data_IF_704595517479
#
_entry.id   IF_704595517479
#
_cell.length_a   1.000
_cell.length_b   1.000
_cell.length_c   1.000
_cell.angle_alpha   90.00
_cell.angle_beta   90.00
_cell.angle_gamma   90.00
#
_symmetry.space_group_name_H-M   'P 1'
#
loop_
_entity.id
_entity.type
_entity.pdbx_description
1 polymer ?
#
# COMPACT_ATOMS: atom_id res chain seq x y z
N UNK A 1 2.09 -0.56 19.53
CA UNK A 1 1.48 0.81 20.64
C UNK A 1 0.70 1.63 19.49
N UNK A 2 -0.58 1.82 20.18
CA UNK A 2 -1.76 2.64 19.32
C UNK A 2 -0.94 4.32 19.97
N UNK A 3 -1.02 4.57 18.64
CA UNK A 3 -0.64 6.31 18.89
C UNK A 3 -1.89 7.18 18.65
N UNK A 4 -1.79 7.32 20.12
CA UNK A 4 -2.77 8.00 20.32
C UNK A 4 -3.04 9.86 20.71
N UNK A 5 -3.19 10.71 20.34
CA UNK A 5 -3.46 12.19 20.26
C UNK A 5 -4.56 12.83 21.46
N UNK A 6 -4.34 12.94 22.51
CA UNK A 6 -5.14 14.05 23.43
C UNK A 6 -4.97 15.50 23.77
N UNK A 7 -5.56 16.07 23.78
CA UNK A 7 -5.45 17.33 24.23
C UNK A 7 -6.97 17.68 25.07
N UNK A 8 -6.65 18.36 26.04
CA UNK A 8 -7.81 18.96 26.91
C UNK A 8 -7.53 20.71 26.84
N UNK A 9 -8.56 21.38 26.70
CA UNK A 9 -9.04 22.90 27.12
C UNK A 9 -8.29 23.18 28.59
N UNK A 10 -8.84 21.84 29.47
CA UNK A 10 -8.16 22.84 31.10
C UNK A 10 -6.61 22.31 31.00
N UNK A 11 -6.12 21.49 30.35
CA UNK A 11 -4.80 21.03 30.16
C UNK A 11 -4.16 22.38 29.38
N UNK A 12 -4.68 23.02 28.39
CA UNK A 12 -3.98 24.02 27.93
C UNK A 12 -4.26 25.50 28.77
N UNK A 13 -5.27 26.00 29.37
CA UNK A 13 -5.64 27.08 30.41
C UNK A 13 -4.68 27.13 31.51
N UNK A 14 -4.55 25.55 31.75
CA UNK A 14 -3.59 25.59 33.23
C UNK A 14 -2.01 26.21 32.75
N UNK A 15 -1.76 25.91 31.47
CA UNK A 15 -0.33 26.46 30.74
C UNK A 15 -0.14 27.89 30.47
N UNK A 16 -1.14 28.55 30.24
CA UNK A 16 -1.82 29.94 30.21
C UNK A 16 -1.94 30.69 31.60
N UNK A 17 -1.90 30.11 32.76
CA UNK A 17 -2.59 30.20 34.16
C UNK A 17 -3.60 30.79 33.93
N UNK A 18 -4.47 30.55 33.46
CA UNK A 18 -5.92 30.51 33.25
C UNK A 18 -6.81 29.65 34.03
N UNK A 19 -7.71 30.42 34.51
CA UNK A 19 -8.73 29.40 35.51
C UNK A 19 -9.83 29.59 34.66
N UNK A 20 -10.63 27.94 34.34
CA UNK A 20 -12.01 28.08 33.54
C UNK A 20 -13.11 27.95 34.13
N UNK A 21 -12.97 27.89 35.67
CA UNK A 21 -13.66 27.22 36.91
C UNK A 21 -14.96 28.59 37.05
N UNK A 22 -14.73 29.98 36.63
CA UNK A 22 -15.41 31.16 36.70
C UNK A 22 -15.83 31.07 35.34
N UNK A 23 -16.13 30.61 34.29
CA UNK A 23 -16.47 31.18 32.84
C UNK A 23 -18.16 30.87 33.00
N UNK A 24 -19.09 32.03 32.39
CA UNK A 24 -20.37 31.75 32.45
C UNK A 24 -20.71 30.53 31.70
N UNK A 25 -22.19 30.37 32.25
CA UNK A 25 -22.61 29.02 31.20
C UNK A 25 -22.41 29.78 29.67
N UNK A 26 -22.91 30.13 29.30
CA UNK A 26 -23.02 30.62 27.88
C UNK A 26 -21.36 31.00 27.29
N UNK A 27 -20.17 30.86 28.46
CA UNK A 27 -18.86 31.13 27.52
C UNK A 27 -18.35 29.83 27.62
N UNK A 28 -19.11 28.98 28.33
CA UNK A 28 -18.46 27.31 28.83
C UNK A 28 -19.19 26.59 27.33
N UNK A 29 -20.11 26.80 27.36
CA UNK A 29 -20.74 26.62 25.64
C UNK A 29 -19.96 26.77 24.15
N UNK A 30 -19.54 28.27 24.39
CA UNK A 30 -19.04 28.45 23.11
C UNK A 30 -17.20 28.05 23.14
N UNK A 31 -16.85 28.38 23.99
CA UNK A 31 -15.78 26.96 24.60
C UNK A 31 -15.88 25.85 24.04
N UNK A 32 -16.24 24.95 24.14
CA UNK A 32 -16.48 23.62 23.74
C UNK A 32 -16.85 23.39 22.71
N UNK A 33 -17.57 24.74 22.33
CA UNK A 33 -18.02 24.64 20.24
C UNK A 33 -17.03 24.69 19.55
N UNK A 34 -15.44 25.94 20.22
CA UNK A 34 -14.72 26.02 19.50
C UNK A 34 -13.69 25.13 19.80
N UNK A 35 -13.87 24.24 20.44
CA UNK A 35 -12.86 22.83 21.21
C UNK A 35 -13.71 21.83 19.91
N UNK A 36 -14.41 21.67 20.10
CA UNK A 36 -15.05 20.55 18.98
C UNK A 36 -14.56 20.95 17.51
N UNK A 37 -14.89 22.12 17.27
CA UNK A 37 -14.85 22.68 15.92
C UNK A 37 -12.52 22.22 15.73
N UNK A 38 -12.44 22.78 16.59
CA UNK A 38 -10.97 22.08 17.11
C UNK A 38 -10.51 20.96 16.47
N UNK A 39 -11.45 19.99 17.20
CA UNK A 39 -10.74 18.84 17.22
C UNK A 39 -11.75 18.05 15.85
N UNK A 40 -11.98 18.28 15.36
CA UNK A 40 -12.86 18.15 13.96
C UNK A 40 -12.11 18.64 12.88
N UNK A 41 -11.48 19.86 13.16
CA UNK A 41 -10.54 20.37 11.91
C UNK A 41 -8.97 19.65 12.20
N UNK A 42 -8.73 18.87 13.26
CA UNK A 42 -7.60 18.37 13.05
C UNK A 42 -7.82 17.24 12.74
N UNK A 43 -9.05 16.62 12.80
CA UNK A 43 -8.93 14.89 12.61
C UNK A 43 -9.07 15.16 10.90
N UNK A 44 -9.98 16.45 10.26
CA UNK A 44 -10.04 16.44 9.14
C UNK A 44 -8.41 16.92 8.11
N UNK A 45 -7.52 17.12 8.90
CA UNK A 45 -6.21 17.86 8.34
C UNK A 45 -5.23 16.16 8.51
N UNK A 46 -5.47 15.34 9.47
CA UNK A 46 -4.80 14.05 9.50
C UNK A 46 -5.51 13.14 8.59
N UNK A 47 -6.82 13.17 7.95
CA UNK A 47 -7.15 12.63 6.93
C UNK A 47 -6.61 13.13 5.46
N UNK A 48 -6.63 14.46 5.61
CA UNK A 48 -5.90 14.99 4.00
C UNK A 48 -4.98 14.32 4.01
N UNK A 49 -3.74 14.90 4.95
CA UNK A 49 -2.93 14.24 4.86
C UNK A 49 -2.73 13.09 4.41
N UNK A 50 -3.17 11.78 5.38
CA UNK A 50 -2.93 10.64 4.79
C UNK A 50 -3.78 10.18 3.46
N UNK A 51 -4.59 11.09 2.77
CA UNK A 51 -5.43 11.27 1.52
C UNK A 51 -4.41 11.40 0.50
N UNK A 52 -3.57 12.62 0.80
CA UNK A 52 -2.29 13.21 -0.15
C UNK A 52 -1.13 12.30 -0.25
N UNK A 53 -0.96 11.84 0.75
CA UNK A 53 0.35 11.34 0.81
C UNK A 53 0.39 9.63 1.03
N UNK A 54 -0.20 8.78 1.26
CA UNK A 54 -0.52 7.65 0.97
C UNK A 54 -1.53 7.49 -0.52
N UNK A 55 -0.76 6.51 -1.13
CA UNK A 55 -1.56 5.90 -2.48
C UNK A 55 -1.80 4.26 -2.10
N UNK A 56 -1.85 3.30 -2.02
CA UNK A 56 -2.58 2.30 -1.81
C UNK A 56 -2.76 1.96 -0.82
N UNK A 57 -2.15 2.25 0.33
CA UNK A 57 -2.54 1.74 2.01
C UNK A 57 -3.13 3.09 2.54
N UNK A 58 -3.79 3.70 1.75
CA UNK A 58 -4.63 4.86 2.42
C UNK A 58 -5.49 4.54 3.27
N UNK A 59 -6.18 3.25 2.66
CA UNK A 59 -7.57 2.92 2.93
C UNK A 59 -7.45 1.75 4.68
N UNK A 60 -6.39 1.76 4.65
CA UNK A 60 -5.69 1.16 5.99
C UNK A 60 -5.50 1.89 6.88
N UNK A 61 -4.71 2.86 6.19
CA UNK A 61 -4.77 4.15 7.08
C UNK A 61 -6.03 4.55 8.11
N UNK A 62 -6.51 4.85 6.65
CA UNK A 62 -7.89 5.58 7.32
C UNK A 62 -8.97 4.94 8.05
N UNK A 63 -8.97 3.43 7.96
CA UNK A 63 -9.90 2.35 8.41
C UNK A 63 -9.02 2.11 10.28
N UNK A 64 -8.06 2.92 10.42
CA UNK A 64 -7.64 2.45 11.61
C UNK A 64 -7.85 4.10 12.50
N UNK A 65 -8.23 4.91 11.35
CA UNK A 65 -7.95 6.45 12.03
C UNK A 65 -9.84 6.03 13.29
N UNK A 66 -9.88 6.71 14.29
CA UNK A 66 -11.17 7.02 15.08
C UNK A 66 -11.21 8.82 15.70
N UNK A 67 -12.58 9.19 15.45
CA UNK A 67 -12.90 10.24 16.20
C UNK A 67 -13.73 9.97 17.66
N UNK A 68 -13.42 9.78 18.59
CA UNK A 68 -14.32 9.75 20.04
C UNK A 68 -14.64 11.23 20.60
N UNK A 69 -15.52 11.50 21.16
CA UNK A 69 -16.17 12.44 22.10
C UNK A 69 -15.77 11.69 23.08
N UNK A 70 -15.27 12.45 24.22
CA UNK A 70 -15.05 11.64 25.62
C UNK A 70 -15.93 12.44 26.86
N UNK A 71 -16.32 13.48 26.43
CA UNK A 71 -16.54 14.65 27.23
C UNK A 71 -17.30 15.43 26.50
N UNK A 72 -17.76 16.70 27.37
CA UNK A 72 -18.11 17.81 26.80
C UNK A 72 -17.26 18.61 26.16
N UNK A 73 -15.95 18.68 26.56
CA UNK A 73 -14.59 19.49 25.88
C UNK A 73 -13.42 19.05 26.20
N UNK A 74 -13.77 17.00 25.50
CA UNK A 74 -12.94 16.42 26.06
C UNK A 74 -13.01 15.39 24.30
N UNK A 75 -11.90 15.33 23.51
CA UNK A 75 -12.16 14.54 21.97
C UNK A 75 -10.52 13.83 21.94
N UNK A 76 -10.85 12.54 21.67
CA UNK A 76 -9.84 11.74 21.71
C UNK A 76 -9.70 11.30 19.33
N UNK A 77 -8.53 11.41 19.40
CA UNK A 77 -8.26 11.17 18.38
C UNK A 77 -7.22 9.57 18.32
N UNK A 78 -7.56 8.53 17.83
CA UNK A 78 -6.92 7.53 17.66
C UNK A 78 -6.85 6.52 16.53
N UNK A 79 -5.15 5.79 16.61
CA UNK A 79 -4.67 5.62 15.19
C UNK A 79 -4.68 3.60 15.40
N UNK A 80 -5.68 3.40 15.17
CA UNK A 80 -5.66 1.48 15.59
C UNK A 80 -5.02 0.92 14.52
N UNK A 81 -4.70 -0.79 14.82
CA UNK A 81 -4.02 -1.61 14.20
C UNK A 81 -2.61 -1.18 14.10
N UNK A 82 -1.68 -2.47 13.99
CA UNK A 82 -0.36 -2.71 14.35
C UNK A 82 -0.28 -1.78 12.49
N UNK A 83 -0.67 -2.11 11.34
CA UNK A 83 -0.20 -1.63 10.42
C UNK A 83 -0.35 -0.29 10.30
N UNK A 84 -1.72 0.45 10.82
CA UNK A 84 -1.93 1.77 10.65
C UNK A 84 -0.43 2.65 11.30
N UNK A 85 -0.43 1.81 12.51
CA UNK A 85 0.53 2.49 13.50
C UNK A 85 2.19 2.41 12.44
N UNK A 86 2.08 1.25 12.01
CA UNK A 86 3.85 1.59 11.18
C UNK A 86 3.28 2.29 9.98
N UNK A 87 2.70 2.69 9.57
CA UNK A 87 2.65 3.70 8.44
C UNK A 87 2.65 5.25 9.15
N UNK A 88 2.09 5.63 10.41
CA UNK A 88 2.12 6.44 11.15
C UNK A 88 3.90 6.79 11.53
N UNK A 89 4.28 5.84 12.07
CA UNK A 89 5.38 5.93 12.68
C UNK A 89 6.52 5.63 11.53
N UNK A 90 6.75 4.47 10.89
CA UNK A 90 7.15 4.31 9.91
C UNK A 90 8.05 3.05 10.28
N UNK A 91 8.79 2.98 9.07
CA UNK A 91 10.09 1.83 9.73
C UNK A 91 10.88 1.41 9.24
N UNK A 92 12.43 1.48 9.18
CA UNK A 92 13.61 1.39 8.63
C UNK A 92 13.60 0.39 7.41
N UNK A 93 14.47 0.21 6.60
CA UNK A 93 15.16 -0.38 5.48
C UNK A 93 15.08 -2.03 6.51
N UNK A 94 14.85 -3.16 5.38
CA UNK A 94 15.13 -4.84 6.00
C UNK A 94 15.46 -5.30 4.89
N UNK A 95 15.56 -6.37 5.18
CA UNK A 95 16.09 -7.53 4.15
C UNK A 95 15.20 -8.09 3.78
N UNK A 96 14.25 -7.65 2.77
CA UNK A 96 12.77 -8.44 2.19
C UNK A 96 13.40 -10.18 2.22
N UNK A 97 14.54 -10.49 1.50
CA UNK A 97 14.76 -11.63 1.02
C UNK A 97 14.55 -12.31 2.25
N UNK A 98 15.35 -12.27 3.33
CA UNK A 98 14.81 -12.75 4.57
C UNK A 98 13.73 -13.25 5.04
N UNK A 99 12.75 -11.91 5.34
CA UNK A 99 11.48 -12.31 4.99
C UNK A 99 10.49 -12.71 4.28
N UNK A 100 11.00 -13.21 3.17
CA UNK A 100 10.36 -13.98 1.93
C UNK A 100 10.45 -15.72 2.04
N UNK A 101 11.74 -15.38 2.42
CA UNK A 101 12.14 -16.92 2.59
C UNK A 101 11.84 -17.65 4.00
N UNK A 102 11.10 -16.74 4.76
CA UNK A 102 10.60 -17.92 6.34
C UNK A 102 8.98 -17.48 6.00
N UNK A 103 8.52 -17.97 4.37
CA UNK A 103 7.32 -18.10 4.22
C UNK A 103 6.96 -18.93 4.37
N UNK A 104 5.48 -19.56 5.19
CA UNK A 104 5.04 -20.85 4.91
C UNK A 104 4.11 -20.82 4.08
N UNK A 105 3.63 -19.69 2.89
CA UNK A 105 2.37 -19.89 2.01
C UNK A 105 2.71 -20.92 1.43
N UNK A 106 1.76 -21.69 0.72
CA UNK A 106 1.72 -22.97 -0.21
C UNK A 106 1.25 -21.88 -1.37
N UNK A 107 1.67 -22.76 -2.41
CA UNK A 107 1.61 -22.12 -3.89
C UNK A 107 -0.46 -22.62 -4.19
N UNK A 108 -1.04 -22.24 -4.55
CA UNK A 108 -2.39 -22.24 -4.59
C UNK A 108 -3.05 -22.65 -6.01
N UNK A 109 -2.37 -22.19 -6.99
CA UNK A 109 -2.43 -22.82 -8.56
C UNK A 109 -1.34 -23.69 -8.98
N UNK A 110 -1.65 -24.14 -10.32
CA UNK A 110 -0.89 -24.79 -11.11
C UNK A 110 -0.23 -26.33 -10.78
N UNK A 111 0.71 -26.74 -11.28
CA UNK A 111 1.05 -27.93 -11.01
C UNK A 111 1.93 -28.26 -9.68
N UNK A 112 2.20 -27.21 -9.20
CA UNK A 112 2.53 -27.11 -7.63
C UNK A 112 1.46 -26.84 -6.60
N UNK A 113 0.65 -26.27 -6.87
CA UNK A 113 -0.89 -26.43 -6.04
C UNK A 113 -0.54 -27.52 -4.43
N UNK A 114 -0.72 -26.62 -3.52
CA UNK A 114 -0.72 -27.49 -2.08
C UNK A 114 1.49 -27.54 -1.66
N UNK A 115 2.12 -27.29 -2.46
CA UNK A 115 3.24 -26.91 -2.34
C UNK A 115 3.84 -26.05 -2.00
N UNK A 116 4.76 -25.93 -0.71
CA UNK A 116 5.25 -24.85 -0.08
C UNK A 116 5.89 -23.83 -1.07
N UNK A 117 5.52 -22.92 -0.96
CA UNK A 117 6.01 -21.40 -1.94
C UNK A 117 7.69 -21.33 -2.02
N UNK A 118 8.24 -21.62 -0.96
CA UNK A 118 9.67 -21.73 -0.51
C UNK A 118 9.90 -23.09 -0.95
N UNK A 119 11.45 -23.36 -1.51
CA UNK A 119 11.84 -24.58 -1.80
C UNK A 119 13.46 -24.66 -1.70
N UNK A 120 13.67 -26.04 -1.04
CA UNK A 120 15.28 -26.57 -0.56
C UNK A 120 15.95 -26.40 -2.35
N UNK A 121 16.89 -26.26 -2.77
CA UNK A 121 18.09 -26.84 -3.46
C UNK A 121 17.85 -27.77 -3.44
N UNK A 122 17.85 -28.87 -4.83
CA UNK A 122 18.12 -29.91 -4.71
C UNK A 122 19.20 -30.40 -5.15
N UNK A 123 19.98 -31.17 -4.50
CA UNK A 123 20.84 -31.90 -5.15
C UNK A 123 22.94 -31.22 -5.33
N UNK A 124 22.68 -30.06 -4.51
CA UNK A 124 23.76 -29.33 -4.09
C UNK A 124 24.23 -29.82 -3.28
N UNK A 125 25.48 -29.50 -2.34
CA UNK A 125 26.45 -30.13 -1.79
C UNK A 125 26.37 -28.80 -0.16
N UNK A 126 25.60 -27.56 -0.66
CA UNK A 126 24.94 -26.62 -0.04
C UNK A 126 23.67 -26.86 0.14
N UNK A 127 22.68 -27.09 0.76
CA UNK A 127 21.48 -26.46 0.02
C UNK A 127 21.05 -25.20 0.83
N UNK A 128 20.61 -24.53 -0.33
CA UNK A 128 19.77 -23.51 0.03
C UNK A 128 18.22 -23.28 -0.43
N UNK A 129 17.76 -22.35 0.24
CA UNK A 129 16.14 -22.09 -0.18
C UNK A 129 16.15 -21.02 -0.96
N UNK A 130 14.80 -20.92 -1.92
CA UNK A 130 14.88 -20.45 -2.79
C UNK A 130 13.26 -19.97 -3.37
N UNK A 131 12.71 -18.91 -3.70
CA UNK A 131 11.24 -18.66 -4.31
C UNK A 131 11.18 -17.43 -5.20
N UNK A 132 10.24 -18.30 -5.73
CA UNK A 132 9.93 -17.10 -7.58
C UNK A 132 9.04 -16.17 -6.88
N UNK A 133 9.38 -15.27 -7.03
CA UNK A 133 8.03 -13.99 -6.69
C UNK A 133 7.89 -13.70 -7.81
N UNK A 134 6.40 -13.23 -8.40
CA UNK A 134 5.66 -13.07 -9.59
C UNK A 134 5.60 -11.49 -9.49
N UNK A 135 6.13 -10.95 -10.58
CA UNK A 135 5.93 -9.30 -10.77
C UNK A 135 4.70 -9.23 -11.82
N UNK A 136 3.74 -8.29 -11.35
CA UNK A 136 2.71 -7.96 -12.82
C UNK A 136 3.26 -6.87 -13.51
N UNK A 137 3.21 -7.13 -14.74
CA UNK A 137 3.52 -5.41 -15.57
C UNK A 137 2.43 -5.09 -16.50
N UNK A 138 2.38 -4.04 -16.35
CA UNK A 138 1.26 -3.17 -16.66
C UNK A 138 1.30 -2.81 -18.50
N UNK A 139 1.69 -3.13 -19.25
CA UNK A 139 2.46 -2.47 -20.93
C UNK A 139 1.34 -1.12 -20.66
N UNK A 140 0.26 -0.99 -20.51
CA UNK A 140 -0.69 0.03 -20.83
C UNK A 140 -1.10 0.96 -19.47
N UNK A 141 0.28 1.02 -19.03
CA UNK A 141 0.27 2.06 -17.76
C UNK A 141 0.51 3.47 -18.48
N UNK A 142 -0.36 4.52 -18.03
CA UNK A 142 0.01 5.89 -18.37
C UNK A 142 0.96 6.51 -16.88
N UNK A 143 1.39 5.72 -16.52
CA UNK A 143 2.48 5.86 -15.30
C UNK A 143 4.09 6.17 -15.79
N UNK A 144 4.37 7.40 -16.20
CA UNK A 144 5.67 7.84 -16.56
C UNK A 144 6.82 6.57 -16.31
N UNK A 145 6.80 6.42 -14.86
CA UNK A 145 7.54 5.63 -13.91
C UNK A 145 8.21 4.26 -14.59
N UNK A 146 6.82 3.68 -15.50
CA UNK A 146 6.62 2.57 -16.41
C UNK A 146 6.37 2.66 -17.71
N UNK A 147 6.72 3.63 -18.13
CA UNK A 147 6.65 4.29 -19.15
C UNK A 147 7.49 3.21 -20.30
N UNK A 148 8.82 3.13 -20.04
CA UNK A 148 9.58 2.68 -21.22
C UNK A 148 9.51 1.32 -20.90
N UNK A 149 9.55 0.41 -19.78
CA UNK A 149 8.80 -0.73 -19.82
C UNK A 149 7.87 -1.21 -20.54
N UNK A 150 6.96 0.05 -20.43
CA UNK A 150 5.53 -0.66 -20.95
C UNK A 150 5.26 -0.63 -22.89
N UNK A 151 6.52 0.38 -23.43
CA UNK A 151 6.89 0.62 -24.35
C UNK A 151 7.58 -0.27 -25.09
N UNK A 152 8.78 -1.28 -24.23
CA UNK A 152 9.53 -2.55 -24.50
C UNK A 152 8.42 -3.41 -24.70
N UNK A 153 7.53 -3.64 -23.99
CA UNK A 153 6.77 -4.85 -23.98
C UNK A 153 5.35 -4.40 -25.25
N UNK A 154 4.90 -3.55 -25.35
CA UNK A 154 4.22 -3.18 -26.78
C UNK A 154 5.02 -4.31 -28.35
N UNK A 155 6.61 -3.41 -28.12
CA UNK A 155 7.39 -4.00 -29.22
C UNK A 155 7.84 -5.66 -28.90
N UNK A 156 7.52 -6.24 -27.83
CA UNK A 156 8.28 -7.51 -27.90
C UNK A 156 7.27 -8.30 -28.60
N UNK A 157 8.05 -8.93 -29.73
CA UNK A 157 7.32 -10.17 -30.12
C UNK A 157 7.47 -11.68 -29.40
N UNK A 158 6.35 -12.68 -29.49
CA UNK A 158 6.84 -13.73 -28.54
C UNK A 158 6.52 -14.64 -29.61
N UNK A 159 6.60 -16.09 -29.44
CA UNK A 159 6.13 -17.46 -29.94
C UNK A 159 4.91 -17.85 -28.77
N UNK A 160 4.56 -18.41 -29.73
CA UNK A 160 3.29 -19.37 -28.83
C UNK A 160 3.95 -20.41 -28.54
N UNK A 161 2.55 -21.55 -27.81
CA UNK A 161 2.87 -23.16 -27.85
C UNK A 161 2.72 -23.53 -28.99
N UNK A 162 2.33 -22.86 -30.05
CA UNK A 162 1.72 -23.51 -31.41
C UNK A 162 3.26 -22.69 -32.62
N UNK A 163 4.60 -22.49 -32.51
CA UNK A 163 5.20 -22.02 -33.11
C UNK A 163 4.95 -20.33 -33.46
N UNK A 164 3.56 -19.60 -33.39
CA UNK A 164 3.69 -18.34 -33.91
C UNK A 164 4.35 -17.16 -33.33
N UNK A 165 5.02 -16.33 -33.90
CA UNK A 165 5.45 -14.98 -33.70
C UNK A 165 4.53 -13.84 -34.16
N UNK A 166 4.19 -13.33 -33.20
CA UNK A 166 3.30 -12.41 -33.01
C UNK A 166 3.65 -11.04 -31.75
N UNK A 167 3.13 -10.17 -31.61
CA UNK A 167 3.39 -8.62 -30.19
C UNK A 167 2.80 -9.78 -29.57
N UNK A 168 3.57 -9.84 -28.56
CA UNK A 168 3.45 -10.48 -27.25
C UNK A 168 1.98 -9.47 -26.19
N UNK A 169 1.43 -8.22 -26.86
CA UNK A 169 0.45 -7.75 -26.73
C UNK A 169 -1.05 -8.49 -27.17
N UNK A 170 -0.43 -8.94 -28.50
CA UNK A 170 -2.01 -9.58 -29.37
C UNK A 170 -2.76 -10.96 -28.86
N UNK A 171 -3.59 -11.11 -28.43
CA UNK A 171 -4.04 -11.93 -28.17
C UNK A 171 -3.88 -13.31 -28.63
N UNK A 172 -3.35 -14.13 -28.40
CA UNK A 172 -2.82 -14.99 -28.84
C UNK A 172 -4.20 -16.04 -28.72
N UNK A 173 -4.24 -17.19 -30.26
CA UNK A 173 -5.87 -17.92 -30.74
C UNK A 173 -4.92 -18.88 -31.13
N UNK A 174 -5.97 -19.81 -30.80
CA UNK A 174 -5.69 -21.66 -31.81
C UNK A 174 -5.77 -20.98 -33.10
N UNK A 175 -5.86 -22.64 -33.81
CA UNK A 175 -5.87 -23.06 -35.36
C UNK A 175 -7.46 -22.87 -35.73
N UNK A 176 -8.14 -22.84 -34.69
CA UNK A 176 -9.79 -22.38 -35.02
C UNK A 176 -9.92 -21.02 -34.36
N UNK A 177 -9.19 -20.24 -34.47
CA UNK A 177 -9.35 -18.56 -33.96
C UNK A 177 -9.87 -18.40 -32.46
N UNK A 178 -10.57 -19.50 -31.57
CA UNK A 178 -10.52 -19.19 -30.36
C UNK A 178 -8.66 -18.88 -29.83
N UNK A 179 -9.26 -17.74 -28.51
CA UNK A 179 -8.20 -17.03 -27.71
C UNK A 179 -7.17 -18.09 -26.91
N UNK A 180 -5.97 -18.53 -26.53
CA UNK A 180 -5.68 -19.78 -25.78
C UNK A 180 -5.63 -18.59 -24.52
N UNK A 181 -6.34 -20.10 -23.37
CA UNK A 181 -6.09 -19.65 -21.60
C UNK A 181 -5.04 -20.17 -21.26
N UNK A 182 -4.70 -19.35 -19.99
CA UNK A 182 -3.41 -19.90 -19.08
C UNK A 182 -2.26 -18.86 -19.64
N UNK A 183 -1.10 -19.44 -19.73
CA UNK A 183 0.24 -19.25 -20.02
C UNK A 183 0.13 -19.58 -21.39
N UNK A 184 0.33 -18.60 -22.22
CA UNK A 184 0.19 -18.39 -23.73
C UNK A 184 1.61 -18.00 -24.14
N UNK A 185 2.58 -17.27 -23.52
CA UNK A 185 3.66 -17.27 -24.35
C UNK A 185 4.68 -16.92 -23.29
N UNK A 186 5.96 -16.68 -23.59
CA UNK A 186 7.19 -16.33 -22.76
C UNK A 186 7.87 -15.57 -24.06
N UNK A 187 8.29 -14.48 -23.66
CA UNK A 187 9.28 -13.43 -24.65
C UNK A 187 10.15 -13.49 -23.95
N UNK A 188 11.32 -13.56 -24.57
CA UNK A 188 13.03 -13.30 -24.72
C UNK A 188 13.39 -12.22 -25.28
N UNK A 189 14.35 -11.26 -24.31
CA UNK A 189 14.71 -10.45 -24.51
C UNK A 189 16.32 -9.58 -24.13
N UNK A 190 17.13 -9.20 -24.63
CA UNK A 190 18.19 -8.46 -24.28
C UNK A 190 18.22 -7.41 -23.27
N UNK A 191 16.86 -7.26 -22.67
CA UNK A 191 16.63 -5.95 -21.76
C UNK A 191 15.85 -6.63 -20.61
N UNK A 192 17.10 -6.61 -19.84
CA UNK A 192 16.65 -7.28 -18.50
C UNK A 192 15.92 -6.63 -17.73
N UNK A 193 15.09 -6.11 -17.82
CA UNK A 193 13.34 -5.73 -16.91
C UNK A 193 12.56 -6.52 -17.61
N UNK A 194 12.44 -7.11 -18.90
CA UNK A 194 11.49 -7.89 -19.59
C UNK A 194 11.90 -8.70 -20.32
N UNK A 195 12.68 -9.25 -20.04
CA UNK A 195 13.53 -10.71 -20.25
C UNK A 195 12.56 -12.07 -19.12
N UNK A 196 12.45 -13.07 -19.92
CA UNK A 196 11.57 -13.79 -19.28
C UNK A 196 10.21 -13.40 -19.05
N UNK A 197 9.65 -12.61 -19.65
CA UNK A 197 8.15 -12.05 -19.20
C UNK A 197 7.24 -12.82 -19.46
N UNK A 198 6.12 -13.31 -18.88
CA UNK A 198 5.28 -14.25 -19.66
C UNK A 198 4.15 -13.90 -19.13
N UNK A 199 3.18 -14.24 -20.66
CA UNK A 199 1.92 -13.54 -20.93
C UNK A 199 0.89 -15.00 -20.40
N UNK A 200 0.24 -14.47 -19.48
CA UNK A 200 -1.02 -15.09 -18.96
C UNK A 200 -2.18 -14.38 -20.05
N UNK A 201 -3.06 -15.55 -20.37
CA UNK A 201 -4.74 -14.79 -20.90
C UNK A 201 -5.67 -15.80 -20.36
N UNK A 202 -6.98 -15.10 -20.02
CA UNK A 202 -8.41 -15.72 -19.48
C UNK A 202 -9.44 -14.74 -20.27
N UNK A 203 -10.12 -16.06 -20.48
CA UNK A 203 -11.07 -15.32 -21.54
C UNK A 203 -12.62 -15.36 -20.42
N UNK A 204 -13.43 -14.28 -20.26
CA UNK A 204 -14.59 -14.05 -19.20
C UNK A 204 -15.44 -14.01 -19.93
N UNK A 205 -17.16 -14.18 -20.15
CA UNK A 205 -18.24 -13.81 -20.55
C UNK A 205 -18.36 -12.34 -19.87
N UNK A 206 -18.92 -11.28 -20.56
CA UNK A 206 -19.23 -10.46 -19.75
C UNK A 206 -21.17 -10.26 -19.94
N UNK A 207 -21.37 -10.41 -18.83
CA UNK A 207 -22.48 -10.71 -17.92
C UNK A 207 -23.55 -9.69 -18.82
N UNK A 208 -23.30 -8.49 -18.78
CA UNK A 208 -24.05 -7.51 -19.55
C UNK A 208 -24.30 -7.15 -21.06
N UNK A 209 -23.35 -7.49 -21.62
CA UNK A 209 -23.21 -7.92 -22.94
C UNK A 209 -23.31 -9.16 -23.78
N UNK A 210 -23.32 -10.10 -22.87
CA UNK A 210 -22.78 -11.98 -23.51
C UNK A 210 -21.50 -12.09 -24.33
N UNK A 211 -20.69 -11.08 -24.28
CA UNK A 211 -20.07 -10.86 -25.33
C UNK A 211 -18.50 -11.56 -24.23
N UNK A 212 -17.69 -12.26 -24.95
CA UNK A 212 -16.24 -13.38 -24.62
C UNK A 212 -15.07 -11.94 -24.67
N UNK A 213 -14.91 -11.68 -23.80
CA UNK A 213 -13.70 -10.91 -23.56
C UNK A 213 -12.15 -11.34 -22.77
N UNK A 214 -11.47 -11.37 -23.48
CA UNK A 214 -9.77 -12.13 -23.18
C UNK A 214 -9.51 -10.90 -22.85
N UNK A 215 -9.21 -11.10 -21.50
CA UNK A 215 -7.79 -10.32 -20.17
C UNK A 215 -6.71 -11.05 -20.58
N UNK A 216 -5.25 -10.06 -20.30
CA UNK A 216 -4.44 -10.41 -20.14
C UNK A 216 -3.54 -9.96 -19.13
N UNK A 217 -2.49 -10.99 -18.50
CA UNK A 217 -1.55 -9.95 -17.30
C UNK A 217 -0.65 -10.68 -18.34
N UNK A 218 0.33 -9.74 -17.88
CA UNK A 218 2.13 -10.03 -18.30
C UNK A 218 2.80 -10.05 -16.91
N UNK A 219 3.99 -11.52 -16.46
CA UNK A 219 3.93 -11.94 -15.33
C UNK A 219 6.08 -12.00 -15.71
N UNK A 220 6.71 -11.25 -14.95
CA UNK A 220 7.94 -11.57 -14.59
C UNK A 220 8.07 -12.41 -13.38
N UNK A 221 9.32 -12.88 -13.74
CA UNK A 221 9.52 -14.31 -11.96
C UNK A 221 10.74 -14.13 -11.79
N UNK A 222 11.23 -13.04 -10.31
CA UNK A 222 12.43 -13.34 -9.87
C UNK A 222 12.45 -14.35 -8.77
N UNK A 223 13.68 -14.90 -9.08
CA UNK A 223 14.03 -15.69 -7.89
C UNK A 223 14.30 -14.87 -6.70
N UNK A 224 14.21 -15.21 -5.67
CA UNK A 224 15.01 -15.09 -4.46
C UNK A 224 15.91 -16.54 -3.63
N UNK A 225 17.19 -15.98 -3.08
CA UNK A 225 17.54 -17.08 -3.13
C UNK A 225 18.36 -16.21 -1.12
N UNK A 226 18.97 -17.74 -0.24
CA UNK A 226 19.66 -17.31 0.26
C UNK A 226 21.05 -17.95 -0.05
N UNK A 227 21.40 -18.71 -0.82
CA UNK A 227 22.71 -19.03 -1.63
C UNK A 227 23.56 -17.79 -1.48
N UNK A 228 24.72 -18.40 -1.94
CA UNK A 228 26.28 -17.47 -2.07
C UNK A 228 25.41 -16.47 -3.49
N UNK A 229 26.37 -15.09 -3.89
CA UNK A 229 26.33 -14.28 -4.53
C UNK A 229 24.75 -13.68 -5.21
N UNK A 230 23.78 -13.59 -4.23
CA UNK A 230 22.54 -12.96 -4.20
C UNK A 230 22.48 -11.86 -3.56
N UNK A 231 22.70 -10.35 -4.04
CA UNK A 231 22.31 -9.33 -3.37
C UNK A 231 20.74 -9.20 -3.06
N UNK A 232 20.64 -9.41 -1.49
CA UNK A 232 19.70 -9.21 -0.79
C UNK A 232 18.62 -7.88 -1.26
N UNK A 233 17.23 -8.81 -1.18
CA UNK A 233 16.39 -7.54 -2.03
C UNK A 233 16.00 -6.64 -0.45
N UNK A 234 16.67 -5.49 -0.52
CA UNK A 234 16.61 -4.81 0.61
C UNK A 234 15.48 -3.75 0.47
N UNK A 235 14.33 -3.70 1.32
CA UNK A 235 13.16 -3.10 1.28
C UNK A 235 13.50 -1.55 1.92
N UNK A 236 13.68 -0.33 1.12
CA UNK A 236 14.13 1.11 1.60
C UNK A 236 13.37 1.41 3.00
N UNK A 237 12.49 0.91 3.45
CA UNK A 237 11.85 1.03 4.99
C UNK A 237 10.74 2.44 4.47
N UNK A 238 10.17 3.14 5.41
CA UNK A 238 8.91 4.12 5.32
C UNK A 238 9.47 5.04 6.31
N UNK A 239 9.51 6.10 5.80
CA UNK A 239 9.99 7.36 7.15
C UNK A 239 8.63 7.68 7.92
N UNK A 240 7.41 7.21 7.70
CA UNK A 240 6.25 7.56 8.23
C UNK A 240 5.63 8.61 7.99
N UNK A 241 4.11 8.69 8.02
CA UNK A 241 3.60 9.73 7.68
C UNK A 241 3.55 10.97 8.35
N UNK A 242 3.74 10.94 10.29
CA UNK A 242 3.77 11.48 11.31
C UNK A 242 2.64 12.26 11.15
N UNK A 243 1.38 12.34 10.77
CA UNK A 243 0.16 13.20 10.75
C UNK A 243 -0.63 13.27 11.93
N UNK A 244 -0.15 13.36 12.94
CA UNK A 244 -0.21 13.35 14.41
C UNK A 244 0.27 14.67 14.50
N UNK A 245 1.73 14.01 14.38
CA UNK A 245 2.70 15.17 15.16
C UNK A 245 2.72 16.79 14.08
N UNK A 246 2.36 16.73 12.81
CA UNK A 246 1.92 17.48 11.97
C UNK A 246 0.95 18.62 12.71
N UNK A 247 -0.46 17.52 12.61
CA UNK A 247 -1.30 18.32 12.93
C UNK A 247 -2.03 18.90 14.51
N UNK A 248 -0.73 18.44 15.16
CA UNK A 248 -0.60 18.83 16.61
C UNK A 248 0.20 19.74 16.92
N UNK A 249 1.06 20.39 16.31
CA UNK A 249 1.56 21.63 16.33
C UNK A 249 0.57 23.05 15.90
N UNK A 250 -0.71 22.04 14.84
CA UNK A 250 -1.67 23.19 14.63
C UNK A 250 -2.86 23.89 15.47
N UNK A 251 -3.00 22.18 16.01
CA UNK A 251 -3.84 22.33 17.60
C UNK A 251 -3.62 23.16 18.66
N UNK A 252 -2.36 23.11 19.15
CA UNK A 252 -1.84 23.63 20.40
C UNK A 252 -1.82 25.54 19.49
N UNK A 253 -1.86 25.92 18.56
CA UNK A 253 -1.82 27.06 18.05
C UNK A 253 -3.47 27.82 18.32
N UNK A 254 -3.97 26.92 17.56
CA UNK A 254 -5.65 27.19 17.50
C UNK A 254 -6.12 26.98 19.10
N UNK A 255 -5.68 26.23 20.15
CA UNK A 255 -6.10 26.08 21.17
C UNK A 255 -6.13 27.65 22.23
N UNK A 256 -4.45 28.21 22.02
CA UNK A 256 -3.72 29.25 22.71
C UNK A 256 -4.71 30.57 22.16
N UNK A 257 -5.37 30.46 21.01
CA UNK A 257 -6.16 31.87 20.27
C UNK A 257 -7.30 31.90 20.39
N UNK A 258 -7.80 30.35 20.88
CA UNK A 258 -8.86 30.69 21.50
C UNK A 258 -9.46 31.08 22.95
N UNK A 259 -8.30 30.42 23.76
CA UNK A 259 -8.03 30.48 25.05
C UNK A 259 -7.96 32.12 25.22
N UNK A 260 -7.00 32.57 24.39
CA UNK A 260 -6.31 34.38 24.56
C UNK A 260 -7.85 35.22 24.40
N UNK A 261 -8.55 34.81 23.66
CA UNK A 261 -10.05 35.32 23.03
C UNK A 261 -11.38 35.40 24.43
N UNK A 262 -11.01 34.21 25.12
CA UNK A 262 -12.23 33.91 25.84
C UNK A 262 -11.73 34.97 27.21
N UNK A 263 -10.77 35.37 27.11
CA UNK A 263 -9.81 35.34 28.56
C UNK A 263 -9.10 37.11 28.53
N UNK A 264 -9.80 38.08 27.29
CA UNK A 264 -9.17 39.12 27.05
C UNK A 264 -10.45 39.87 28.19
#
# INVERSE_FOLDING_TARGET
MASKFTFSVKKSAEKLKKNLDSLSPLLEKELNQAVGDVAAATYAEITATAQSDLSKTRQDYLKGLSFNKLGENAFLITLDGEWANMLEEGFPSYNLTEKLLKSNKTVEVGRRSGMPWVQDSKGEEDPHKYAYVPFQRQPMSKDPKVKDMGDAIKEMMAVNAQGRNQKLTSVFKDTGGNPLEGKVATAKSDNPLVDGLVKYQKTYQNEKTGKNTTQSIYMNYRCISDGQDVSPWIHPGFSGLNAFDKASKNVEKHLETIIKHFFK
#
